data_IF_677585637472
#
_entry.id   IF_677585637472
#
_cell.length_a   1.000
_cell.length_b   1.000
_cell.length_c   1.000
_cell.angle_alpha   90.00
_cell.angle_beta   90.00
_cell.angle_gamma   90.00
#
_symmetry.space_group_name_H-M   'P 1'
#
loop_
_entity.id
_entity.type
_entity.pdbx_description
1 polymer ?
#
# COMPACT_ATOMS: atom_id res chain seq x y z
N UNK A 1 10.80 -15.42 0.71
CA UNK A 1 10.64 -14.69 -0.11
C UNK A 1 9.27 -14.21 -0.35
N UNK A 2 8.95 -12.87 -0.46
CA UNK A 2 7.56 -12.56 -0.31
C UNK A 2 7.60 -11.38 -1.86
N UNK A 3 6.41 -11.38 -2.12
CA UNK A 3 5.79 -10.29 -3.42
C UNK A 3 5.19 -9.36 -2.50
N UNK A 4 6.12 -7.95 -3.07
CA UNK A 4 5.58 -6.86 -1.78
C UNK A 4 5.39 -5.71 -3.52
N UNK A 5 3.99 -5.14 -2.85
CA UNK A 5 4.36 -3.73 -3.74
C UNK A 5 4.08 -2.82 -2.81
N UNK A 6 4.55 -1.70 -3.17
CA UNK A 6 4.86 -0.12 -2.63
C UNK A 6 4.58 0.88 -2.96
N UNK A 7 3.33 0.98 -2.55
CA UNK A 7 2.73 2.43 -3.41
C UNK A 7 2.88 3.94 -2.31
N UNK A 8 3.40 4.79 -3.10
CA UNK A 8 3.92 6.05 -2.51
C UNK A 8 4.11 7.25 -3.71
N UNK A 9 3.64 7.98 -3.17
CA UNK A 9 3.96 9.23 -4.38
C UNK A 9 5.50 10.02 -4.30
N UNK A 10 6.38 9.96 -3.37
CA UNK A 10 7.90 10.08 -3.36
C UNK A 10 8.75 8.97 -3.91
N UNK A 11 8.81 9.63 -4.46
CA UNK A 11 10.15 8.68 -5.63
C UNK A 11 11.55 8.04 -4.15
N UNK A 12 11.75 9.06 -3.22
CA UNK A 12 12.56 9.04 -2.44
C UNK A 12 12.20 7.38 -0.99
N UNK A 13 10.77 7.70 -1.17
CA UNK A 13 10.55 6.59 0.01
C UNK A 13 10.52 5.52 -0.91
N UNK A 14 10.07 5.36 -2.06
CA UNK A 14 9.45 3.92 -2.66
C UNK A 14 11.05 3.33 -3.06
N UNK A 15 11.99 4.29 -3.42
CA UNK A 15 13.36 3.52 -3.36
C UNK A 15 13.74 3.10 -2.50
N UNK A 16 14.10 3.98 -0.99
CA UNK A 16 14.33 3.40 -0.10
C UNK A 16 13.61 2.18 0.42
N UNK A 17 12.38 2.20 0.45
CA UNK A 17 11.72 0.83 0.66
C UNK A 17 11.94 -0.36 -0.16
N UNK A 18 12.12 -0.41 -1.76
CA UNK A 18 12.65 -1.07 -2.48
C UNK A 18 14.11 -1.39 -2.31
N UNK A 19 15.03 -0.77 -1.69
CA UNK A 19 16.40 -1.27 -0.88
C UNK A 19 16.44 -2.39 -0.16
N UNK A 20 15.50 -1.66 0.90
CA UNK A 20 15.62 -2.41 2.18
C UNK A 20 14.76 -3.39 2.05
N UNK A 21 13.72 -4.03 1.12
CA UNK A 21 12.92 -5.05 0.94
C UNK A 21 14.07 -5.96 -0.15
N UNK A 22 14.80 -5.38 -1.05
CA UNK A 22 15.36 -6.09 -2.18
C UNK A 22 16.62 -7.14 -1.22
N UNK A 23 17.39 -6.30 -0.09
CA UNK A 23 18.48 -6.63 0.69
C UNK A 23 17.93 -7.70 1.25
N UNK A 24 16.59 -7.94 2.18
CA UNK A 24 16.16 -8.64 2.33
C UNK A 24 15.67 -10.00 1.81
N UNK A 25 15.83 -10.03 0.45
CA UNK A 25 15.26 -11.36 -0.38
C UNK A 25 14.07 -11.13 -0.71
N UNK A 26 12.69 -10.08 -0.98
CA UNK A 26 11.75 -10.01 -1.40
C UNK A 26 11.95 -9.22 -2.60
N UNK A 27 10.92 -9.47 -3.42
CA UNK A 27 10.63 -8.96 -4.80
C UNK A 27 9.48 -7.90 -4.48
N UNK A 28 9.78 -6.69 -5.62
CA UNK A 28 9.27 -5.20 -4.60
C UNK A 28 8.89 -4.64 -6.16
N UNK A 29 7.46 -4.86 -5.91
CA UNK A 29 7.02 -3.41 -7.35
C UNK A 29 6.67 -2.50 -6.79
N UNK A 30 6.85 -1.37 -7.57
CA UNK A 30 6.88 0.38 -7.01
C UNK A 30 5.39 0.62 -7.63
N UNK A 31 4.63 1.25 -7.33
CA UNK A 31 3.19 2.18 -7.87
C UNK A 31 3.28 3.63 -7.69
N UNK A 32 2.92 4.73 -7.86
CA UNK A 32 3.49 5.68 -7.83
C UNK A 32 2.38 6.73 -7.20
N UNK A 33 1.17 6.19 -7.80
CA UNK A 33 -0.41 6.31 -7.24
C UNK A 33 -1.06 5.08 -7.36
N UNK A 34 -2.40 5.74 -7.63
CA UNK A 34 -4.05 4.50 -7.49
C UNK A 34 -4.14 3.87 -8.16
N UNK A 35 -3.77 4.66 -9.65
CA UNK A 35 -3.98 4.35 -10.97
C UNK A 35 -3.07 2.76 -11.06
N UNK A 36 -1.76 3.14 -10.80
CA UNK A 36 -0.51 2.31 -10.94
C UNK A 36 -0.88 0.94 -10.62
N UNK A 37 -1.30 1.32 -9.01
CA UNK A 37 -1.64 0.22 -7.90
C UNK A 37 -2.98 -0.51 -8.64
N UNK A 38 -3.63 -0.25 -8.45
CA UNK A 38 -5.06 -0.69 -9.59
C UNK A 38 -3.98 -1.62 -10.55
N UNK A 39 -3.58 -1.25 -11.41
CA UNK A 39 -3.19 -1.90 -12.72
C UNK A 39 -2.10 -2.94 -11.88
N UNK A 40 -1.40 -2.80 -10.90
CA UNK A 40 -0.48 -3.63 -10.36
C UNK A 40 -0.82 -4.73 -9.58
N UNK A 41 -2.25 -4.92 -8.92
CA UNK A 41 -2.88 -5.91 -8.04
C UNK A 41 -3.81 -6.61 -9.00
N UNK A 42 -4.15 -5.81 -10.13
CA UNK A 42 -4.92 -6.55 -11.34
C UNK A 42 -4.21 -7.33 -12.75
N UNK A 43 -2.86 -7.42 -12.44
CA UNK A 43 -1.95 -8.38 -12.81
C UNK A 43 -1.49 -8.95 -11.95
N UNK A 44 -1.44 -9.14 -10.79
CA UNK A 44 -0.88 -9.92 -10.14
C UNK A 44 -1.12 -10.04 -8.68
N UNK A 45 -1.09 -11.19 -8.14
CA UNK A 45 -0.89 -11.22 -6.66
C UNK A 45 0.36 -11.24 -5.39
N UNK A 46 0.00 -10.44 -4.35
CA UNK A 46 0.87 -9.56 -3.53
C UNK A 46 0.72 -10.49 -2.07
N UNK A 47 1.62 -10.76 -1.48
CA UNK A 47 2.14 -11.33 0.08
C UNK A 47 1.53 -9.80 1.07
N UNK A 48 2.06 -8.50 0.49
CA UNK A 48 2.12 -7.49 1.32
C UNK A 48 2.05 -6.49 0.31
N UNK A 49 1.31 -5.37 0.97
CA UNK A 49 1.08 -4.18 0.15
C UNK A 49 1.31 -3.10 1.26
N UNK A 50 2.37 -2.28 0.89
CA UNK A 50 2.83 -1.07 1.67
C UNK A 50 1.89 -0.20 1.18
N UNK A 51 0.83 0.67 1.34
CA UNK A 51 -0.15 1.50 1.03
C UNK A 51 0.23 3.33 1.91
N UNK A 52 0.58 3.92 1.32
CA UNK A 52 0.43 5.79 1.15
C UNK A 52 -1.20 5.89 1.50
N UNK A 53 -1.28 6.96 2.26
CA UNK A 53 -2.51 7.67 2.62
C UNK A 53 -2.29 9.06 1.49
N UNK A 54 -1.64 9.42 1.50
CA UNK A 54 -1.89 10.67 0.58
C UNK A 54 -0.87 10.57 -0.34
N UNK A 55 -1.94 10.34 -1.75
CA UNK A 55 -1.45 10.40 -2.97
C UNK A 55 -2.43 11.29 -3.92
N UNK A 56 -2.04 11.58 -5.19
CA UNK A 56 -2.56 12.75 -5.86
C UNK A 56 -3.63 12.17 -6.41
N UNK A 57 -4.27 11.21 -6.80
CA UNK A 57 -5.64 10.69 -7.47
C UNK A 57 -6.79 10.09 -7.18
N UNK A 58 -6.12 9.19 -5.91
CA UNK A 58 -6.90 8.37 -4.82
C UNK A 58 -6.56 8.43 -3.83
N UNK A 59 -6.85 8.84 -2.42
CA UNK A 59 -6.45 8.65 -1.10
C UNK A 59 -6.14 7.04 -1.16
N UNK A 60 -5.25 6.81 -0.02
CA UNK A 60 -4.85 5.24 0.35
C UNK A 60 -6.02 4.48 0.95
N UNK A 61 -6.87 5.52 1.81
CA UNK A 61 -7.94 4.66 2.74
C UNK A 61 -9.25 4.26 1.56
N UNK A 62 -9.43 5.79 0.34
CA UNK A 62 -10.60 4.77 -0.48
C UNK A 62 -10.15 3.74 -1.38
N UNK A 63 -8.66 3.68 -1.63
CA UNK A 63 -8.66 2.90 -2.22
C UNK A 63 -8.67 1.36 -2.00
N UNK A 64 -8.44 1.33 0.02
CA UNK A 64 -8.28 0.36 0.23
C UNK A 64 -9.76 -0.25 0.40
N UNK A 65 -11.06 0.87 0.73
CA UNK A 65 -11.77 0.55 0.41
C UNK A 65 -12.64 -0.11 -0.82
N UNK A 66 -11.90 0.00 -1.73
CA UNK A 66 -12.20 -0.04 -3.10
C UNK A 66 -11.90 -1.56 -3.39
N UNK A 67 -10.97 -2.01 -2.98
CA UNK A 67 -10.36 -3.20 -3.09
C UNK A 67 -10.86 -4.33 -1.90
N UNK A 68 -11.61 -3.28 -1.12
CA UNK A 68 -11.97 -4.22 0.05
C UNK A 68 -13.48 -4.74 -0.76
N UNK A 69 -14.38 -3.51 -1.46
CA UNK A 69 -15.51 -3.45 -2.23
C UNK A 69 -15.66 -4.64 -3.18
N UNK A 70 -14.36 -4.59 -4.01
CA UNK A 70 -14.43 -5.11 -5.00
C UNK A 70 -13.46 -7.31 -4.92
N UNK A 71 -13.76 -7.31 -3.56
CA UNK A 71 -13.30 -8.79 -2.82
C UNK A 71 -12.11 -9.06 -3.39
N UNK A 72 -10.87 -7.83 -3.83
CA UNK A 72 -9.71 -7.76 -4.38
C UNK A 72 -8.57 -8.12 -2.88
N UNK A 73 -9.03 -7.47 -1.96
CA UNK A 73 -7.94 -7.43 -0.75
C UNK A 73 -8.29 -8.78 0.28
N UNK A 74 -6.86 -9.49 -0.41
CA UNK A 74 -6.67 -10.91 -0.31
C UNK A 74 -5.53 -10.76 0.73
N UNK A 75 -4.81 -9.94 0.73
CA UNK A 75 -3.45 -9.72 1.25
C UNK A 75 -3.33 -8.94 2.28
N UNK A 76 -2.57 -8.73 3.29
CA UNK A 76 -2.45 -7.77 4.38
C UNK A 76 -1.65 -6.43 3.64
N UNK A 77 -2.20 -5.72 4.16
CA UNK A 77 -2.06 -3.85 4.06
C UNK A 77 -1.77 -3.44 5.19
N UNK A 78 -0.65 -2.46 4.76
CA UNK A 78 0.18 -1.50 5.96
C UNK A 78 -0.16 -0.68 5.43
N UNK A 79 -0.76 0.43 5.94
CA UNK A 79 -0.76 1.89 6.06
C UNK A 79 0.43 2.63 6.04
N UNK A 80 0.84 3.63 5.07
CA UNK A 80 1.48 4.39 5.91
C UNK A 80 1.49 6.02 5.52
N UNK A 81 2.00 6.58 6.31
CA UNK A 81 2.16 8.44 6.55
C UNK A 81 2.16 9.05 7.63
N UNK A 82 2.99 9.89 7.66
CA UNK A 82 3.74 10.56 8.38
C UNK A 82 2.77 11.72 8.82
N UNK A 83 1.16 11.87 8.30
CA UNK A 83 0.21 13.08 8.52
C UNK A 83 -1.10 12.67 9.21
N UNK A 84 -1.23 11.27 9.11
CA UNK A 84 -2.15 10.37 9.65
C UNK A 84 -3.04 11.02 11.06
N UNK A 85 -4.06 10.89 11.48
CA UNK A 85 -4.92 10.94 12.50
C UNK A 85 -5.22 9.71 13.19
N UNK A 86 -5.27 9.74 14.03
CA UNK A 86 -5.93 8.52 14.88
C UNK A 86 -7.02 8.14 14.38
N UNK A 87 -7.96 9.14 13.59
CA UNK A 87 -9.49 8.65 13.05
C UNK A 87 -9.37 7.92 11.76
N UNK A 88 -8.11 8.37 10.70
CA UNK A 88 -8.01 7.73 10.09
C UNK A 88 -7.55 6.32 9.79
N UNK A 89 -6.39 6.26 10.94
CA UNK A 89 -5.58 4.68 11.47
C UNK A 89 -7.02 3.58 11.93
N UNK A 90 -7.95 4.17 12.65
CA UNK A 90 -9.12 3.37 12.89
C UNK A 90 -9.63 2.97 11.91
N UNK A 91 -10.39 3.79 11.09
CA UNK A 91 -10.94 3.87 10.15
C UNK A 91 -9.96 2.45 9.07
N UNK A 92 -8.92 2.91 8.62
CA UNK A 92 -7.89 1.90 7.53
C UNK A 92 -8.20 0.51 8.47
N UNK A 93 -8.17 0.33 9.40
CA UNK A 93 -8.00 -0.91 10.60
C UNK A 93 -9.19 -1.95 10.21
N UNK A 94 -10.48 -0.88 10.66
CA UNK A 94 -12.06 -1.52 9.82
C UNK A 94 -12.29 -1.91 8.54
N UNK A 95 -11.66 -1.49 7.70
CA UNK A 95 -11.90 -1.38 6.55
C UNK A 95 -11.21 -3.09 6.03
N UNK A 96 -9.89 -2.97 6.76
CA UNK A 96 -9.65 -4.43 6.62
C UNK A 96 -7.95 -4.07 6.45
N UNK A 97 -7.31 -2.95 6.74
CA UNK A 97 -5.58 -3.14 7.09
C UNK A 97 -5.17 -3.63 8.31
N UNK A 98 -4.02 -4.42 7.97
CA UNK A 98 -3.38 -4.53 9.15
C UNK A 98 -2.92 -4.36 10.34
N UNK A 99 -1.82 -2.65 9.71
CA UNK A 99 -1.50 -2.44 10.42
C UNK A 99 -1.22 -0.77 10.03
N UNK A 100 -0.93 -0.04 10.55
CA UNK A 100 -0.47 1.66 9.97
C UNK A 100 1.04 1.74 10.42
N UNK A 101 1.84 2.78 9.74
CA UNK A 101 2.92 3.04 10.36
C UNK A 101 3.13 4.18 10.09
N UNK A 102 3.57 5.42 10.91
CA UNK A 102 3.36 6.56 11.21
C UNK A 102 5.11 7.45 10.13
#
# INVERSE_FOLDING_TARGET
MANILVVDDELGIRDLLSEILNDEGHSVDLAENATQARAARAAGMYDLVLLDIWMPDTDGVSLLKEWASAGVLTMPVIMMSGHATIETAVEATRIGALSFLE
#
